data_IF_555661749785
#
_entry.id   IF_555661749785
#
_cell.length_a   1.000
_cell.length_b   1.000
_cell.length_c   1.000
_cell.angle_alpha   90.00
_cell.angle_beta   90.00
_cell.angle_gamma   90.00
#
_symmetry.space_group_name_H-M   'P 1'
#
loop_
_entity.id
_entity.type
_entity.pdbx_description
1 polymer ?
#
# COMPACT_ATOMS: atom_id res chain seq x y z
N UNK A 1 11.13 0.93 -1.26
CA UNK A 1 11.05 -0.30 -1.73
C UNK A 1 9.61 0.12 -2.60
N UNK A 2 9.42 -0.50 -3.97
CA UNK A 2 8.05 -0.32 -4.54
C UNK A 2 7.94 -1.83 -5.11
N UNK A 3 6.91 -2.50 -3.90
CA UNK A 3 6.50 -3.73 -5.14
C UNK A 3 5.20 -3.25 -6.04
N UNK A 4 5.43 -3.90 -7.13
CA UNK A 4 4.10 -3.92 -8.29
C UNK A 4 3.72 -5.18 -8.93
N UNK A 5 3.95 -6.53 -7.88
CA UNK A 5 3.69 -7.51 -8.20
C UNK A 5 3.18 -8.50 -7.51
N UNK A 6 2.33 -9.17 -8.34
CA UNK A 6 1.25 -9.79 -7.26
C UNK A 6 1.47 -11.00 -6.32
N UNK A 7 2.61 -11.19 -6.03
CA UNK A 7 3.13 -12.09 -5.08
C UNK A 7 4.04 -11.81 -3.97
N UNK A 8 4.12 -10.21 -3.71
CA UNK A 8 4.30 -9.41 -2.24
C UNK A 8 5.58 -9.72 -1.40
N UNK A 9 6.71 -10.15 -2.91
CA UNK A 9 7.63 -10.90 -2.15
C UNK A 9 7.84 -12.09 -1.41
N UNK A 10 6.79 -13.23 -1.61
CA UNK A 10 6.78 -14.26 -1.09
C UNK A 10 7.68 -14.78 0.11
N UNK A 11 8.75 -14.97 -1.33
CA UNK A 11 9.92 -16.08 -0.79
C UNK A 11 10.75 -14.98 -0.57
N UNK A 12 11.24 -13.73 -0.73
CA UNK A 12 12.18 -12.78 -0.69
C UNK A 12 12.14 -11.69 0.29
N UNK A 13 11.10 -11.56 0.92
CA UNK A 13 10.49 -10.47 1.59
C UNK A 13 11.38 -10.14 2.93
N UNK A 14 11.68 -10.61 3.48
CA UNK A 14 13.09 -10.65 4.44
C UNK A 14 14.23 -10.04 3.80
N UNK A 15 14.95 -10.34 2.48
CA UNK A 15 15.91 -10.64 2.48
C UNK A 15 15.70 -9.19 1.36
N UNK A 16 14.82 -8.82 0.64
CA UNK A 16 14.40 -7.63 0.15
C UNK A 16 14.39 -6.12 1.30
N UNK A 17 13.82 -6.65 2.38
CA UNK A 17 14.38 -5.40 3.45
C UNK A 17 15.45 -5.26 3.88
N UNK A 18 16.19 -6.43 3.98
CA UNK A 18 17.71 -6.22 4.50
C UNK A 18 18.66 -5.58 4.11
N UNK A 19 18.24 -5.79 2.80
CA UNK A 19 19.20 -4.50 1.80
C UNK A 19 19.25 -3.18 1.88
N UNK A 20 17.99 -2.79 2.33
CA UNK A 20 17.34 -1.43 2.55
C UNK A 20 18.27 -1.01 3.64
N UNK A 21 18.24 0.82 3.03
CA UNK A 21 19.51 1.85 4.33
C UNK A 21 17.84 1.29 5.10
N UNK A 22 18.30 1.92 6.68
CA UNK A 22 17.59 1.87 7.74
C UNK A 22 16.27 3.07 7.37
N UNK A 23 15.05 2.54 8.18
CA UNK A 23 14.25 3.57 7.92
C UNK A 23 13.79 4.41 6.69
N UNK A 24 13.95 3.47 5.65
CA UNK A 24 13.25 3.44 4.01
C UNK A 24 12.37 3.10 4.46
N UNK A 25 11.11 3.84 2.76
CA UNK A 25 10.08 3.56 2.94
C UNK A 25 9.66 2.04 2.66
N UNK A 26 8.89 1.67 2.54
CA UNK A 26 8.26 0.23 1.91
C UNK A 26 6.59 0.29 1.35
N UNK A 27 6.25 0.20 0.26
CA UNK A 27 4.69 0.55 -0.42
C UNK A 27 4.78 -0.94 -1.26
N UNK A 28 3.50 -1.34 -1.19
CA UNK A 28 3.32 -2.82 -1.18
C UNK A 28 1.67 -1.87 -2.15
N UNK A 29 1.50 -2.55 -3.65
CA UNK A 29 0.35 -2.13 -4.07
C UNK A 29 -0.37 -3.00 -4.21
N UNK A 30 -0.38 -4.30 -3.70
CA UNK A 30 -1.19 -5.40 -3.14
C UNK A 30 -2.09 -4.65 -1.88
N UNK A 31 -3.60 -4.87 -2.26
CA UNK A 31 -4.75 -4.28 -1.48
C UNK A 31 -4.64 -4.71 -0.08
N UNK A 32 -3.92 -6.56 0.21
CA UNK A 32 -3.66 -6.56 1.46
C UNK A 32 -2.68 -6.15 2.46
N UNK A 33 -3.12 -5.70 3.56
CA UNK A 33 -2.45 -5.00 4.74
C UNK A 33 -1.52 -5.67 5.08
N UNK A 34 -1.26 -6.90 5.04
CA UNK A 34 0.05 -7.97 6.16
C UNK A 34 -0.04 -8.69 4.61
N UNK A 35 0.35 -8.55 3.68
CA UNK A 35 1.80 -9.20 2.94
C UNK A 35 2.98 -9.65 3.69
N UNK A 36 3.91 -10.82 2.96
CA UNK A 36 5.36 -10.98 3.38
C UNK A 36 5.68 -9.76 3.77
N UNK A 37 6.21 -8.99 2.44
CA UNK A 37 6.76 -7.86 2.39
C UNK A 37 6.29 -6.23 3.17
N UNK A 38 5.33 -6.22 3.69
CA UNK A 38 4.53 -5.02 4.90
C UNK A 38 5.12 -6.08 6.35
N UNK A 39 4.82 -7.41 5.98
CA UNK A 39 5.10 -7.73 7.64
C UNK A 39 6.56 -7.76 8.07
N UNK A 40 7.44 -7.96 6.90
CA UNK A 40 8.97 -8.08 6.84
C UNK A 40 9.22 -6.37 6.93
N UNK A 41 8.89 -5.72 6.53
CA UNK A 41 9.23 -4.03 7.17
C UNK A 41 8.49 -3.63 8.27
N UNK A 42 7.22 -4.21 8.89
CA UNK A 42 7.02 -3.57 9.98
C UNK A 42 8.32 -4.37 11.24
N UNK A 43 9.01 -5.56 10.89
CA UNK A 43 9.40 -6.31 11.97
C UNK A 43 10.66 -5.05 11.95
N UNK A 44 11.22 -5.07 10.79
CA UNK A 44 12.70 -4.69 10.15
C UNK A 44 12.55 -2.75 11.12
N UNK A 45 11.32 -2.42 11.29
CA UNK A 45 10.61 -0.99 11.70
C UNK A 45 10.84 0.29 10.77
N UNK A 46 10.61 -0.24 9.42
CA UNK A 46 11.14 0.51 8.35
C UNK A 46 9.16 1.42 8.58
N UNK A 47 9.13 2.25 7.93
CA UNK A 47 7.91 3.08 7.60
C UNK A 47 7.51 2.13 5.95
N UNK A 48 5.70 2.25 6.20
CA UNK A 48 5.26 1.15 4.98
C UNK A 48 4.19 1.95 4.82
N UNK A 49 3.42 1.60 3.57
CA UNK A 49 1.99 1.78 3.12
C UNK A 49 1.51 0.68 2.11
N UNK A 50 0.19 0.20 2.30
CA UNK A 50 -0.32 -0.88 1.64
C UNK A 50 -0.61 -0.26 0.25
N UNK A 51 -1.54 -1.29 -0.73
CA UNK A 51 -2.00 -0.38 -1.71
C UNK A 51 -3.40 0.00 -1.56
N UNK A 52 -4.26 0.09 -0.60
CA UNK A 52 -5.31 0.65 -0.41
C UNK A 52 -5.58 2.31 -0.78
N UNK A 53 -4.30 2.96 -0.15
CA UNK A 53 -4.18 4.23 -0.10
C UNK A 53 -4.41 4.77 -1.32
N UNK A 54 -3.48 3.85 -2.42
CA UNK A 54 -3.67 3.62 -3.63
C UNK A 54 -5.21 3.94 -4.78
N UNK A 55 -5.65 3.02 -4.26
CA UNK A 55 -7.07 2.33 -4.79
C UNK A 55 -8.10 3.39 -4.49
N UNK A 56 -7.68 3.94 -3.14
CA UNK A 56 -8.56 5.35 -2.56
C UNK A 56 -8.70 5.89 -3.31
N UNK A 57 -7.39 6.69 -3.62
CA UNK A 57 -6.97 7.96 -4.37
C UNK A 57 -7.05 7.43 -6.04
N UNK A 58 -7.30 6.83 -6.73
CA UNK A 58 -7.51 5.98 -7.97
C UNK A 58 -8.87 6.02 -8.02
N UNK A 59 -9.51 5.94 -7.56
CA UNK A 59 -11.46 5.93 -7.11
C UNK A 59 -11.89 7.06 -7.09
N UNK A 60 -10.71 7.80 -6.30
CA UNK A 60 -11.58 9.68 -5.91
C UNK A 60 -11.24 10.26 -6.99
N UNK A 61 -10.11 10.20 -7.60
CA UNK A 61 -9.70 10.39 -9.33
C UNK A 61 -10.70 10.48 -10.38
N UNK A 62 -11.52 8.85 -10.34
CA UNK A 62 -12.29 8.34 -11.39
C UNK A 62 -13.66 9.30 -10.74
N UNK A 63 -13.86 9.52 -9.56
CA UNK A 63 -15.20 9.91 -9.07
C UNK A 63 -15.31 11.37 -9.47
N UNK A 64 -14.25 11.75 -9.40
CA UNK A 64 -14.05 13.36 -9.91
C UNK A 64 -14.44 13.29 -11.40
N UNK A 65 -13.90 12.50 -11.96
CA UNK A 65 -13.88 12.76 -14.05
C UNK A 65 -15.62 12.55 -14.23
N UNK A 66 -15.95 11.10 -13.89
CA UNK A 66 -16.71 10.83 -14.03
C UNK A 66 -18.76 11.97 -13.67
N UNK A 67 -18.35 11.95 -12.37
CA UNK A 67 -19.17 13.37 -11.46
C UNK A 67 -19.19 14.27 -11.60
N UNK A 68 -18.00 14.94 -11.80
CA UNK A 68 -17.63 16.49 -11.54
C UNK A 68 -17.67 16.88 -9.91
N UNK A 69 -18.15 15.70 -9.39
CA UNK A 69 -17.88 16.09 -7.92
C UNK A 69 -16.88 15.98 -7.11
N UNK A 70 -16.60 16.70 -6.41
CA UNK A 70 -15.83 16.25 -5.39
C UNK A 70 -15.67 15.52 -3.76
N UNK A 71 -14.81 14.12 -4.25
CA UNK A 71 -14.71 12.91 -3.68
C UNK A 71 -14.90 12.64 -2.66
N UNK A 72 -15.72 11.55 -1.83
CA UNK A 72 -15.67 12.03 -0.30
C UNK A 72 -14.42 10.63 0.19
N UNK A 73 -13.27 11.59 -0.06
CA UNK A 73 -12.19 10.02 0.24
C UNK A 73 -12.24 9.88 1.62
N UNK A 74 -12.85 10.40 2.64
CA UNK A 74 -12.61 9.78 3.89
C UNK A 74 -13.98 8.90 4.33
N UNK A 75 -14.84 8.54 3.62
CA UNK A 75 -15.82 7.99 3.58
C UNK A 75 -15.46 7.16 2.75
N UNK A 76 -14.76 6.69 1.49
CA UNK A 76 -14.21 5.58 0.69
C UNK A 76 -12.85 5.03 1.90
N UNK A 77 -12.29 5.73 2.41
CA UNK A 77 -11.34 4.93 2.95
C UNK A 77 -12.10 4.26 4.39
N UNK A 78 -12.99 4.79 5.02
CA UNK A 78 -13.89 4.21 6.17
C UNK A 78 -14.37 2.61 5.20
N UNK A 79 -15.17 2.36 4.07
CA UNK A 79 -15.72 1.73 3.77
C UNK A 79 -15.04 0.40 3.14
N UNK A 80 -13.81 0.61 3.25
CA UNK A 80 -12.62 -0.14 2.92
C UNK A 80 -11.91 -0.75 3.76
N UNK A 81 -12.29 -0.09 5.10
CA UNK A 81 -11.76 -0.51 6.49
C UNK A 81 -12.50 -1.17 7.51
N UNK A 82 -13.83 -1.18 7.28
CA UNK A 82 -14.81 -1.75 7.57
C UNK A 82 -14.98 -3.53 7.69
#
# INVERSE_FOLDING_TARGET
MINATRTAMDRLADEAIHILPRKSFVFDIVYDKETPLIKAAKRAGNCYMDGLEMLIHQGARAFSIWTGKKPPVQLMREALHA
#
